data_IF_268117406541
#
_entry.id   IF_268117406541
#
_cell.length_a   1.000
_cell.length_b   1.000
_cell.length_c   1.000
_cell.angle_alpha   90.00
_cell.angle_beta   90.00
_cell.angle_gamma   90.00
#
_symmetry.space_group_name_H-M   'P 1'
#
loop_
_entity.id
_entity.type
_entity.pdbx_description
1 polymer ?
#
# COMPACT_ATOMS: atom_id res chain seq x y z
N UNK A 1 -15.37 3.30 2.72
CA UNK A 1 -14.83 3.56 1.20
C UNK A 1 -14.47 2.84 0.44
N UNK A 2 -14.47 2.47 -0.70
CA UNK A 2 -13.91 1.26 -1.43
C UNK A 2 -12.59 1.58 -2.05
N UNK A 3 -11.66 1.03 -1.97
CA UNK A 3 -10.55 1.02 -2.89
C UNK A 3 -9.97 1.11 -4.13
N UNK A 4 -9.53 1.88 -5.27
CA UNK A 4 -9.59 1.41 -6.34
C UNK A 4 -8.26 1.42 -7.09
N UNK A 5 -8.38 0.21 -8.04
CA UNK A 5 -7.11 -0.15 -8.78
C UNK A 5 -6.36 1.01 -9.36
N UNK A 6 -4.39 1.20 -9.19
CA UNK A 6 -3.72 1.55 -10.01
C UNK A 6 -4.09 1.26 -11.50
N UNK A 7 -4.20 2.14 -12.46
CA UNK A 7 -4.07 1.91 -13.58
C UNK A 7 -2.69 2.50 -14.35
N UNK A 8 -1.98 1.97 -15.84
CA UNK A 8 -1.04 2.59 -16.25
C UNK A 8 -1.71 3.01 -17.36
N UNK A 9 -1.05 3.92 -18.15
CA UNK A 9 -1.65 5.34 -19.21
C UNK A 9 -0.26 5.20 -19.96
N UNK A 10 0.35 4.58 -21.06
CA UNK A 10 1.71 5.19 -21.91
C UNK A 10 2.76 5.36 -21.18
N UNK A 11 3.22 3.91 -20.16
CA UNK A 11 4.11 3.91 -19.03
C UNK A 11 4.05 4.91 -17.99
N UNK A 12 3.08 5.23 -17.77
CA UNK A 12 3.19 5.90 -16.37
C UNK A 12 1.48 5.57 -15.42
N UNK A 13 1.97 5.71 -14.46
CA UNK A 13 0.85 5.25 -13.79
C UNK A 13 0.14 6.14 -13.22
N UNK A 14 -1.12 6.35 -13.18
CA UNK A 14 -2.50 6.47 -12.43
C UNK A 14 -3.15 6.39 -11.07
N UNK A 15 -2.44 6.44 -10.19
CA UNK A 15 -2.63 6.42 -8.49
C UNK A 15 -4.00 6.94 -8.30
N UNK A 16 -5.11 6.61 -7.81
CA UNK A 16 -5.71 6.97 -6.97
C UNK A 16 -5.92 7.32 -5.76
N UNK A 17 -6.87 7.87 -4.82
CA UNK A 17 -6.75 8.54 -3.63
C UNK A 17 -6.33 7.30 -2.53
N UNK A 18 -6.99 6.59 -2.75
CA UNK A 18 -7.50 5.17 -2.24
C UNK A 18 -6.87 4.14 -2.92
N UNK A 19 -5.55 4.05 -3.40
CA UNK A 19 -5.87 3.08 -4.05
C UNK A 19 -5.61 1.29 -3.55
N UNK A 20 -5.66 0.29 -4.01
CA UNK A 20 -5.12 -1.01 -3.55
C UNK A 20 -3.88 -1.38 -3.65
N UNK A 21 -3.01 -1.62 -2.48
CA UNK A 21 -1.79 -2.33 -3.11
C UNK A 21 -2.00 -3.70 -2.30
N UNK A 22 -1.55 -4.75 -3.24
CA UNK A 22 -1.30 -6.15 -2.83
C UNK A 22 -0.02 -6.04 -2.04
N UNK A 23 -0.10 -6.68 -1.13
CA UNK A 23 0.87 -7.31 -0.10
C UNK A 23 0.99 -8.78 -0.15
N UNK A 24 1.87 -9.76 0.23
CA UNK A 24 2.43 -10.45 0.80
C UNK A 24 3.24 -10.53 1.90
N UNK A 25 2.40 -10.93 3.38
CA UNK A 25 3.01 -10.68 4.52
C UNK A 25 4.78 -11.43 5.05
N UNK A 26 4.62 -12.46 3.97
CA UNK A 26 6.33 -12.96 3.85
C UNK A 26 6.13 -13.83 5.10
N UNK A 27 7.19 -15.39 4.94
CA UNK A 27 7.49 -16.61 5.95
C UNK A 27 8.51 -15.88 7.57
N UNK A 28 8.09 -16.71 8.56
CA UNK A 28 8.89 -16.01 9.38
C UNK A 28 8.98 -15.30 10.09
N UNK A 29 9.33 -14.09 10.18
CA UNK A 29 9.66 -12.62 10.71
C UNK A 29 9.45 -12.13 10.04
N UNK A 30 8.52 -12.07 8.56
CA UNK A 30 7.54 -11.31 7.58
C UNK A 30 6.47 -10.44 8.43
N UNK A 31 5.73 -11.77 9.18
CA UNK A 31 4.76 -11.65 9.85
C UNK A 31 5.12 -10.04 10.81
N UNK A 32 6.08 -10.03 11.52
CA UNK A 32 6.21 -8.97 12.63
C UNK A 32 6.74 -7.70 12.00
N UNK A 33 7.32 -8.08 10.76
CA UNK A 33 8.01 -6.88 10.00
C UNK A 33 6.54 -5.95 9.24
N UNK A 34 5.63 -6.93 9.16
CA UNK A 34 4.77 -6.35 8.16
C UNK A 34 4.14 -5.38 9.17
N UNK A 35 3.49 -6.03 10.10
CA UNK A 35 2.89 -5.56 11.06
C UNK A 35 2.98 -4.38 11.29
N UNK A 36 4.50 -4.08 11.62
CA UNK A 36 5.09 -2.71 12.16
C UNK A 36 5.43 -1.75 10.96
N UNK A 37 5.58 -2.27 9.36
CA UNK A 37 5.65 -1.03 8.44
C UNK A 37 4.54 -0.48 7.50
N UNK A 38 3.71 -1.64 7.96
CA UNK A 38 1.96 -1.05 7.31
C UNK A 38 1.35 0.06 8.20
N UNK A 39 1.52 0.01 9.63
CA UNK A 39 1.42 1.42 10.59
C UNK A 39 2.39 2.16 10.34
N UNK A 40 3.16 2.24 9.62
CA UNK A 40 4.29 3.24 9.46
C UNK A 40 4.03 4.03 8.46
N UNK A 41 3.95 3.15 7.34
CA UNK A 41 3.16 3.74 6.35
C UNK A 41 1.80 4.36 6.07
N UNK A 42 0.90 4.08 6.78
CA UNK A 42 -0.44 4.44 6.44
C UNK A 42 -0.78 5.82 7.72
N UNK A 43 0.35 6.13 8.45
CA UNK A 43 0.46 7.27 9.38
C UNK A 43 0.70 8.00 8.53
N UNK A 44 2.14 7.77 8.01
CA UNK A 44 3.00 8.60 6.76
C UNK A 44 2.03 9.48 6.03
N UNK A 45 1.19 8.79 4.87
CA UNK A 45 -0.06 9.11 4.67
C UNK A 45 -0.82 10.01 4.74
N UNK A 46 -1.37 9.73 6.42
CA UNK A 46 -2.30 10.55 6.89
C UNK A 46 -2.22 11.79 7.48
N UNK A 47 -0.96 12.00 7.34
CA UNK A 47 0.00 13.34 7.96
C UNK A 47 0.30 14.13 7.11
N UNK A 48 1.05 13.69 5.50
CA UNK A 48 1.09 14.34 4.17
C UNK A 48 0.02 15.29 3.62
#
# INVERSE_FOLDING_TARGET
MQGEKITIQNGVLNVPNHPIIPFIEGDGIGTDVWAAASRVLQAAVNVA
#
